data_IF_482916494423
#
_entry.id   IF_482916494423
#
_cell.length_a   1.000
_cell.length_b   1.000
_cell.length_c   1.000
_cell.angle_alpha   90.00
_cell.angle_beta   90.00
_cell.angle_gamma   90.00
#
_symmetry.space_group_name_H-M   'P 1'
#
loop_
_entity.id
_entity.type
_entity.pdbx_description
1 polymer ?
#
# COMPACT_ATOMS: atom_id res chain seq x y z
N UNK A 1 7.74 49.79 -65.06
CA UNK A 1 7.64 49.91 -63.80
C UNK A 1 6.74 48.11 -63.47
N UNK A 2 7.33 47.72 -61.92
CA UNK A 2 7.45 46.55 -62.21
C UNK A 2 5.67 45.68 -62.41
N UNK A 3 5.43 44.66 -63.00
CA UNK A 3 4.34 43.83 -63.52
C UNK A 3 4.32 42.51 -62.20
N UNK A 4 3.11 42.45 -61.55
CA UNK A 4 3.17 41.37 -60.83
C UNK A 4 2.18 40.16 -62.16
N UNK A 5 3.20 38.94 -61.79
CA UNK A 5 2.60 37.88 -62.34
C UNK A 5 2.04 36.91 -61.35
N UNK A 6 1.22 36.42 -61.19
CA UNK A 6 -0.15 35.58 -60.58
C UNK A 6 0.59 34.20 -61.46
N UNK A 7 1.01 33.13 -60.29
CA UNK A 7 1.04 31.96 -61.20
C UNK A 7 -0.45 30.52 -60.70
N UNK A 8 -1.05 30.91 -62.13
CA UNK A 8 -1.75 29.21 -61.57
C UNK A 8 -1.03 28.11 -62.06
N UNK A 9 -1.23 26.99 -61.54
CA UNK A 9 -0.92 26.18 -62.39
C UNK A 9 -2.53 25.27 -63.34
N UNK A 10 -1.72 24.57 -64.35
CA UNK A 10 -2.69 24.25 -65.26
C UNK A 10 -3.22 22.48 -65.03
N UNK A 11 -4.68 22.79 -64.97
CA UNK A 11 -5.22 21.20 -65.45
C UNK A 11 -4.85 20.87 -66.84
N UNK A 12 -4.26 19.40 -67.21
CA UNK A 12 -4.20 18.94 -68.24
C UNK A 12 -5.71 17.92 -68.32
N UNK A 13 -6.12 18.41 -69.21
CA UNK A 13 -7.71 17.29 -69.62
C UNK A 13 -6.97 16.47 -70.82
N UNK A 14 -7.28 14.72 -70.70
CA UNK A 14 -6.93 13.44 -71.44
C UNK A 14 -8.42 13.83 -71.73
N UNK A 15 -8.79 13.81 -73.46
CA UNK A 15 -9.87 12.72 -74.05
C UNK A 15 -9.36 11.72 -74.46
N UNK A 16 -10.76 10.72 -74.14
CA UNK A 16 -10.50 9.64 -74.53
C UNK A 16 -11.50 8.97 -74.63
N UNK A 17 -11.74 8.16 -75.71
CA UNK A 17 -13.29 8.22 -76.74
C UNK A 17 -13.76 6.95 -76.35
N UNK A 18 -15.74 7.40 -76.63
CA UNK A 18 -16.52 6.00 -76.17
C UNK A 18 -16.46 5.20 -76.90
N UNK A 19 -16.44 3.94 -75.93
CA UNK A 19 -17.52 2.87 -76.47
C UNK A 19 -18.89 2.83 -75.54
N UNK A 20 -19.72 2.40 -75.94
CA UNK A 20 -21.66 2.66 -75.34
C UNK A 20 -21.42 1.07 -75.10
N UNK A 21 -21.21 0.82 -74.04
CA UNK A 21 -21.61 -0.59 -73.26
C UNK A 21 -22.68 -0.34 -72.27
N UNK A 22 -23.72 -0.94 -72.34
CA UNK A 22 -24.68 -1.24 -71.85
C UNK A 22 -24.55 -1.79 -70.18
N UNK A 23 -25.05 -1.43 -68.99
CA UNK A 23 -24.83 -1.17 -67.92
C UNK A 23 -25.67 -2.14 -67.82
N UNK A 24 -25.45 -3.70 -66.93
CA UNK A 24 -26.41 -4.10 -66.24
C UNK A 24 -27.11 -3.35 -64.56
N UNK A 25 -27.96 -3.94 -64.39
CA UNK A 25 -28.47 -3.42 -63.55
C UNK A 25 -27.45 -3.64 -61.90
N UNK A 26 -27.69 -3.13 -60.88
CA UNK A 26 -26.31 -3.00 -60.38
C UNK A 26 -26.94 -4.58 -59.32
N UNK A 27 -26.71 -5.43 -59.06
CA UNK A 27 -26.41 -6.11 -58.30
C UNK A 27 -26.19 -6.22 -56.67
N UNK A 28 -27.23 -6.44 -55.42
CA UNK A 28 -26.79 -5.88 -54.33
C UNK A 28 -25.63 -6.86 -54.02
N UNK A 29 -24.72 -6.05 -53.67
CA UNK A 29 -23.41 -6.21 -52.91
C UNK A 29 -23.89 -7.01 -51.69
N UNK A 30 -23.30 -8.20 -51.55
CA UNK A 30 -23.14 -9.01 -50.31
C UNK A 30 -22.57 -8.31 -48.78
N UNK A 31 -23.29 -8.13 -48.02
CA UNK A 31 -22.54 -7.16 -46.83
C UNK A 31 -21.77 -8.16 -46.11
N UNK A 32 -20.60 -7.46 -45.41
CA UNK A 32 -19.61 -8.23 -44.90
C UNK A 32 -20.22 -9.13 -43.21
N UNK A 33 -20.19 -10.17 -43.25
CA UNK A 33 -20.40 -10.98 -41.91
C UNK A 33 -19.40 -10.17 -40.64
N UNK A 34 -19.94 -9.56 -39.57
CA UNK A 34 -19.28 -8.99 -39.32
C UNK A 34 -18.44 -10.25 -38.19
N UNK A 35 -17.09 -10.04 -38.18
CA UNK A 35 -15.90 -10.95 -37.43
C UNK A 35 -16.33 -11.19 -36.02
N UNK A 36 -16.92 -11.93 -35.57
CA UNK A 36 -16.98 -12.27 -33.74
C UNK A 36 -15.89 -11.22 -33.20
N UNK A 37 -16.07 -10.21 -32.16
CA UNK A 37 -15.77 -9.85 -30.97
C UNK A 37 -15.16 -10.92 -30.78
N UNK A 38 -14.03 -11.42 -30.16
CA UNK A 38 -13.70 -11.95 -29.10
C UNK A 38 -14.41 -11.91 -27.84
N UNK A 39 -14.68 -12.92 -27.16
CA UNK A 39 -15.53 -13.51 -26.05
C UNK A 39 -14.61 -13.10 -24.52
N UNK A 40 -15.28 -11.84 -24.04
CA UNK A 40 -14.44 -11.74 -22.94
C UNK A 40 -14.13 -12.76 -22.10
N UNK A 41 -12.69 -12.92 -22.28
CA UNK A 41 -11.85 -14.44 -20.96
C UNK A 41 -12.67 -14.21 -20.10
N UNK A 42 -13.27 -15.24 -19.44
CA UNK A 42 -13.83 -14.99 -18.26
C UNK A 42 -12.85 -14.79 -17.38
N UNK A 43 -13.61 -13.98 -16.13
CA UNK A 43 -12.70 -13.56 -15.20
C UNK A 43 -12.45 -14.70 -14.19
N UNK A 44 -11.90 -15.44 -13.91
CA UNK A 44 -10.95 -16.76 -13.01
C UNK A 44 -12.23 -16.70 -11.82
N UNK A 45 -13.09 -17.43 -11.71
CA UNK A 45 -13.88 -18.09 -10.87
C UNK A 45 -12.83 -18.16 -9.47
N UNK A 46 -13.16 -17.09 -8.39
CA UNK A 46 -12.46 -16.99 -6.91
C UNK A 46 -12.86 -18.01 -6.19
N UNK A 47 -11.67 -19.00 -5.70
CA UNK A 47 -12.22 -20.00 -4.69
C UNK A 47 -12.99 -19.55 -3.43
N UNK A 48 -13.40 -20.20 -2.77
CA UNK A 48 -14.35 -19.82 -1.65
C UNK A 48 -13.56 -19.09 -0.47
N UNK A 49 -11.88 -19.85 -0.61
CA UNK A 49 -11.34 -18.72 0.25
C UNK A 49 -10.68 -17.13 -0.28
N UNK A 50 -10.35 -17.10 -1.23
CA UNK A 50 -10.23 -16.04 -2.05
C UNK A 50 -11.32 -14.76 -1.73
N UNK A 51 -12.47 -15.87 -2.04
CA UNK A 51 -13.73 -14.81 -1.81
C UNK A 51 -13.84 -14.37 -0.20
N UNK A 52 -13.40 -15.11 0.58
CA UNK A 52 -13.60 -14.58 1.75
C UNK A 52 -12.53 -13.76 2.49
N UNK A 53 -11.49 -13.86 1.83
CA UNK A 53 -10.41 -12.99 2.76
C UNK A 53 -10.86 -11.65 1.73
N UNK A 54 -11.18 -11.48 0.51
CA UNK A 54 -11.82 -10.16 -0.21
C UNK A 54 -12.88 -9.79 0.14
N UNK A 55 -13.49 -10.48 0.74
CA UNK A 55 -14.57 -9.41 1.37
C UNK A 55 -14.03 -8.99 2.68
N UNK A 56 -13.36 -10.04 3.59
CA UNK A 56 -12.97 -8.76 5.10
C UNK A 56 -11.83 -7.98 4.59
N UNK A 57 -11.05 -8.37 3.59
CA UNK A 57 -9.90 -7.26 3.13
C UNK A 57 -10.65 -6.41 2.64
N UNK A 58 -12.07 -6.08 2.24
CA UNK A 58 -12.83 -4.98 1.54
C UNK A 58 -13.93 -4.26 2.67
N UNK A 59 -13.90 -4.70 3.39
CA UNK A 59 -15.08 -4.76 4.88
C UNK A 59 -15.00 -3.01 5.07
N UNK A 60 -13.70 -2.50 5.20
CA UNK A 60 -13.51 -1.40 5.66
C UNK A 60 -13.12 -0.48 4.60
N UNK A 61 -12.43 -1.14 3.52
CA UNK A 61 -12.04 0.05 2.30
C UNK A 61 -12.75 0.94 1.25
N UNK A 62 -12.93 2.21 2.06
CA UNK A 62 -13.69 3.27 1.63
C UNK A 62 -13.33 3.70 0.50
N UNK A 63 -12.12 3.86 0.59
CA UNK A 63 -11.49 4.64 -1.30
C UNK A 63 -10.82 3.78 -2.21
N UNK A 64 -9.63 3.06 -1.70
CA UNK A 64 -8.88 2.39 -3.30
C UNK A 64 -9.72 0.87 -2.27
N UNK A 65 -10.15 -0.19 -3.28
CA UNK A 65 -10.85 -1.29 -2.83
C UNK A 65 -9.22 -2.23 -2.75
N UNK A 66 -8.94 -3.59 -2.03
CA UNK A 66 -8.20 -4.56 -1.86
C UNK A 66 -7.68 -4.93 -3.28
N UNK A 67 -6.35 -5.39 -3.35
CA UNK A 67 -5.93 -6.05 -4.88
C UNK A 67 -5.75 -7.36 -4.14
N UNK A 68 -6.11 -8.46 -3.70
CA UNK A 68 -6.21 -9.68 -3.24
C UNK A 68 -5.69 -10.99 -3.85
N UNK A 69 -4.23 -11.40 -4.01
CA UNK A 69 -4.11 -12.61 -4.87
C UNK A 69 -4.23 -14.44 -4.29
N UNK A 70 -4.45 -15.00 -4.99
CA UNK A 70 -5.07 -16.48 -4.74
C UNK A 70 -4.53 -16.72 -3.27
N UNK A 71 -4.83 -17.02 -2.19
CA UNK A 71 -4.60 -17.63 -1.06
C UNK A 71 -3.77 -18.52 -1.07
N UNK A 72 -3.83 -19.59 -2.04
CA UNK A 72 -3.49 -21.09 -1.90
C UNK A 72 -2.31 -20.80 -2.86
N UNK A 73 -1.59 -19.46 -3.13
CA UNK A 73 -0.20 -19.54 -3.89
C UNK A 73 0.51 -18.44 -2.93
N UNK A 74 -0.24 -18.33 -1.58
CA UNK A 74 0.69 -16.71 -0.89
C UNK A 74 1.93 -17.78 -0.47
N UNK A 75 2.07 -18.85 0.13
CA UNK A 75 3.04 -19.71 0.64
C UNK A 75 4.54 -20.05 -0.34
N UNK A 76 4.05 -20.33 -1.57
CA UNK A 76 5.01 -20.84 -3.14
C UNK A 76 5.27 -19.51 -3.41
N UNK A 77 4.50 -18.19 -3.34
CA UNK A 77 5.10 -16.86 -4.14
C UNK A 77 5.71 -16.20 -2.80
N UNK A 78 5.46 -16.11 -1.69
CA UNK A 78 6.07 -15.78 -0.71
C UNK A 78 7.48 -16.20 -0.47
N UNK A 79 8.01 -17.66 -0.21
CA UNK A 79 8.97 -18.13 -0.43
C UNK A 79 9.84 -17.83 -1.63
N UNK A 80 9.11 -17.49 -2.61
CA UNK A 80 9.96 -17.15 -3.96
C UNK A 80 10.81 -15.76 -3.76
N UNK A 81 9.70 -15.02 -3.56
CA UNK A 81 10.26 -13.59 -3.17
C UNK A 81 11.23 -13.52 -2.05
N UNK A 82 11.26 -14.34 -0.71
CA UNK A 82 11.94 -14.25 0.31
C UNK A 82 13.34 -14.56 -0.23
N UNK A 83 13.75 -15.65 -0.92
CA UNK A 83 14.41 -16.30 -1.50
C UNK A 83 15.50 -15.23 -2.77
N UNK A 84 14.67 -14.66 -3.11
CA UNK A 84 15.01 -13.69 -4.27
C UNK A 84 16.25 -12.85 -3.42
N UNK A 85 14.77 -12.19 -2.59
CA UNK A 85 16.02 -11.13 -1.55
C UNK A 85 16.77 -11.09 -0.95
N UNK A 86 16.59 -12.43 -0.35
CA UNK A 86 17.79 -12.99 0.37
C UNK A 86 19.47 -13.02 -0.54
N UNK A 87 18.89 -13.42 -1.95
CA UNK A 87 19.98 -13.35 -2.67
C UNK A 87 20.67 -12.05 -2.91
N UNK A 88 19.37 -11.10 -3.14
CA UNK A 88 19.64 -9.50 -3.50
C UNK A 88 20.52 -8.59 -2.42
N UNK A 89 20.03 -9.00 -1.26
CA UNK A 89 20.92 -8.43 -0.35
C UNK A 89 21.92 -9.20 0.59
N UNK A 90 22.08 -10.39 0.19
CA UNK A 90 22.94 -11.19 0.93
C UNK A 90 24.88 -10.30 1.31
N UNK A 91 25.18 -9.51 0.40
CA UNK A 91 25.89 -8.55 0.96
C UNK A 91 26.06 -8.03 1.91
N UNK A 92 24.72 -7.27 2.25
CA UNK A 92 24.18 -6.48 3.51
C UNK A 92 23.55 -7.46 4.45
N UNK A 93 24.24 -8.75 4.73
CA UNK A 93 23.89 -9.93 5.70
C UNK A 93 22.15 -10.31 5.92
N UNK A 94 21.50 -9.98 4.94
CA UNK A 94 20.33 -10.43 5.18
C UNK A 94 20.38 -12.35 5.31
N UNK A 95 19.04 -12.96 6.11
CA UNK A 95 19.13 -13.97 6.23
C UNK A 95 18.05 -14.63 6.42
N UNK A 96 17.17 -15.70 6.23
CA UNK A 96 15.65 -16.14 6.50
C UNK A 96 15.56 -16.71 7.68
N UNK A 97 16.85 -17.24 8.01
CA UNK A 97 17.06 -18.40 9.10
C UNK A 97 16.30 -17.37 10.69
N UNK A 98 15.46 -18.04 10.96
CA UNK A 98 14.89 -17.02 12.00
C UNK A 98 16.06 -16.81 13.17
N UNK A 99 15.87 -16.08 14.30
CA UNK A 99 16.60 -16.02 15.31
C UNK A 99 15.39 -16.28 16.43
N UNK A 100 15.87 -16.65 17.45
CA UNK A 100 15.34 -17.07 18.87
C UNK A 100 14.55 -15.55 19.79
N UNK A 101 13.42 -15.28 19.88
CA UNK A 101 12.90 -14.16 19.98
C UNK A 101 12.17 -13.70 19.16
N UNK A 102 12.35 -13.61 17.92
CA UNK A 102 11.94 -12.80 16.74
C UNK A 102 11.24 -13.30 15.76
N UNK A 103 9.42 -13.76 16.18
CA UNK A 103 8.33 -14.17 15.29
C UNK A 103 8.35 -13.88 13.79
N UNK A 104 8.95 -12.32 13.70
CA UNK A 104 8.90 -12.06 12.16
C UNK A 104 9.61 -11.11 11.88
N UNK A 105 9.82 -11.18 10.26
CA UNK A 105 10.56 -10.37 9.52
C UNK A 105 9.37 -8.98 8.64
N UNK A 106 9.76 -8.04 8.65
CA UNK A 106 9.18 -6.88 7.88
C UNK A 106 9.90 -6.43 6.61
N UNK A 107 8.73 -6.71 5.50
CA UNK A 107 9.43 -6.93 3.84
C UNK A 107 8.21 -5.58 3.57
N UNK A 108 9.39 -4.76 3.37
CA UNK A 108 8.65 -3.23 2.98
C UNK A 108 8.85 -3.03 1.16
N UNK A 109 7.55 -2.78 0.94
CA UNK A 109 7.92 -2.48 -0.36
C UNK A 109 7.48 -1.38 -0.92
N UNK A 110 8.25 0.10 -0.93
CA UNK A 110 8.26 1.24 -0.94
C UNK A 110 7.10 1.60 -2.39
N UNK A 111 7.43 1.05 -3.63
CA UNK A 111 7.26 1.45 -4.62
C UNK A 111 6.04 0.91 -4.88
N UNK A 112 5.16 -0.11 -4.44
CA UNK A 112 4.06 -0.81 -4.33
C UNK A 112 2.93 -0.46 -3.19
N UNK A 113 3.78 0.29 -2.33
CA UNK A 113 3.09 0.86 -1.06
C UNK A 113 2.62 -0.28 -0.31
N UNK A 114 3.54 -1.31 0.49
CA UNK A 114 2.91 -2.30 1.13
C UNK A 114 3.93 -2.77 1.87
N UNK A 115 3.52 -3.38 3.44
CA UNK A 115 4.70 -3.95 4.14
C UNK A 115 3.93 -5.22 3.93
N UNK A 116 5.08 -5.93 3.70
CA UNK A 116 4.36 -7.79 4.13
C UNK A 116 4.71 -8.40 5.52
N UNK A 117 4.11 -8.71 6.22
CA UNK A 117 4.79 -9.57 7.63
C UNK A 117 4.98 -11.17 7.38
N UNK A 118 6.22 -11.52 7.43
CA UNK A 118 6.08 -12.85 7.23
C UNK A 118 6.91 -13.80 8.68
N UNK A 119 5.98 -14.32 8.72
CA UNK A 119 6.27 -16.05 9.61
C UNK A 119 7.44 -16.93 9.07
N UNK A 120 7.51 -18.02 10.24
CA UNK A 120 8.54 -19.29 9.79
C UNK A 120 7.72 -20.16 9.15
N UNK A 121 8.33 -20.29 8.55
CA UNK A 121 8.14 -22.33 7.93
C UNK A 121 8.20 -23.35 8.93
N UNK A 122 8.20 -24.68 8.10
CA UNK A 122 8.59 -26.00 9.30
C UNK A 122 10.33 -25.77 9.58
N UNK A 123 10.82 -25.31 8.57
CA UNK A 123 12.47 -25.03 8.68
C UNK A 123 13.29 -24.20 9.64
N UNK A 124 12.18 -23.48 10.10
CA UNK A 124 12.38 -21.98 10.97
C UNK A 124 12.54 -21.16 9.75
N UNK A 125 12.37 -20.34 8.40
CA UNK A 125 12.93 -19.56 7.67
C UNK A 125 11.30 -18.41 7.45
N UNK A 126 12.03 -17.19 6.95
CA UNK A 126 11.14 -16.56 7.17
C UNK A 126 10.69 -16.37 5.86
N UNK A 127 9.49 -17.21 5.15
CA UNK A 127 9.28 -17.38 3.99
C UNK A 127 7.11 -17.50 3.94
N UNK A 128 6.58 -17.40 5.51
CA UNK A 128 5.56 -17.57 5.30
C UNK A 128 4.89 -16.45 5.23
N UNK A 129 3.60 -15.70 4.05
CA UNK A 129 3.44 -14.85 4.23
C UNK A 129 2.27 -14.55 5.72
N UNK A 130 2.42 -13.49 6.67
CA UNK A 130 1.12 -14.07 7.75
C UNK A 130 0.38 -12.66 7.83
N UNK A 131 0.66 -11.57 7.31
CA UNK A 131 -0.07 -10.52 6.75
C UNK A 131 0.51 -9.40 5.94
N UNK A 132 -0.29 -8.70 5.13
CA UNK A 132 0.13 -7.29 4.06
C UNK A 132 -0.74 -6.33 4.39
N UNK A 133 -0.13 -5.15 4.86
CA UNK A 133 -0.62 -3.70 5.62
C UNK A 133 -0.15 -2.94 4.50
N UNK A 134 -1.72 -1.77 4.24
CA UNK A 134 -1.29 -0.75 3.36
C UNK A 134 -0.14 0.34 4.03
N UNK A 135 0.98 0.72 3.35
CA UNK A 135 1.91 1.91 3.76
C UNK A 135 1.74 2.75 3.14
N UNK A 136 2.43 4.08 3.33
CA UNK A 136 2.76 5.25 2.64
C UNK A 136 4.91 5.16 2.98
N UNK A 137 5.36 5.10 2.02
CA UNK A 137 7.07 5.19 2.11
C UNK A 137 7.23 6.35 1.15
N UNK A 138 8.48 6.71 0.86
CA UNK A 138 9.21 7.96 0.23
C UNK A 138 10.44 7.11 0.20
N UNK A 139 11.31 7.77 -1.23
CA UNK A 139 12.05 7.37 -2.15
C UNK A 139 13.17 7.37 -1.25
N UNK A 140 13.47 8.15 -0.22
CA UNK A 140 15.06 8.60 0.70
C UNK A 140 14.89 7.29 1.68
N UNK A 141 14.22 6.76 2.08
CA UNK A 141 14.50 5.46 2.80
C UNK A 141 15.40 4.24 1.93
N UNK A 142 16.82 4.11 2.33
CA UNK A 142 17.35 3.20 1.51
C UNK A 142 16.49 1.77 1.25
N UNK A 143 16.76 1.23 0.02
CA UNK A 143 16.39 0.22 0.41
C UNK A 143 17.76 -0.62 0.69
N UNK A 144 17.49 -1.89 1.53
CA UNK A 144 18.64 -2.70 2.39
C UNK A 144 17.86 -3.74 3.41
N UNK A 145 18.68 -3.80 4.17
CA UNK A 145 18.36 -5.00 4.84
C UNK A 145 18.86 -4.80 6.42
N UNK A 146 17.84 -4.35 7.42
CA UNK A 146 17.79 -3.66 8.68
C UNK A 146 17.26 -4.47 10.04
N UNK A 147 17.63 -3.96 11.03
CA UNK A 147 16.76 -4.36 12.00
C UNK A 147 16.24 -3.30 13.11
N UNK A 148 15.17 -3.38 13.95
CA UNK A 148 14.46 -2.60 14.62
C UNK A 148 15.39 -2.05 16.31
N UNK A 149 15.99 -1.37 15.96
CA UNK A 149 17.11 -0.75 17.06
C UNK A 149 16.39 0.15 18.69
N UNK A 150 15.12 0.71 18.57
CA UNK A 150 14.60 0.99 19.15
C UNK A 150 13.04 1.70 18.69
N UNK A 151 11.90 1.98 19.69
CA UNK A 151 10.53 2.16 19.33
C UNK A 151 10.44 3.45 20.65
N UNK A 152 9.39 4.28 20.38
CA UNK A 152 8.72 5.58 21.26
C UNK A 152 6.80 5.31 20.31
N UNK A 153 6.17 5.74 22.03
CA UNK A 153 5.06 5.81 22.20
C UNK A 153 4.75 7.09 20.97
N UNK A 154 5.46 8.21 21.75
CA UNK A 154 5.46 9.27 20.03
C UNK A 154 6.50 9.76 19.66
N UNK A 155 7.24 10.40 18.17
CA UNK A 155 8.23 10.28 17.86
C UNK A 155 7.66 11.80 17.26
N UNK A 156 8.61 12.91 17.59
CA UNK A 156 9.04 14.13 16.40
C UNK A 156 9.39 13.54 15.25
N UNK A 157 8.88 14.14 14.02
CA UNK A 157 9.23 13.62 12.89
C UNK A 157 9.54 14.84 12.31
N UNK A 158 10.07 14.43 10.70
CA UNK A 158 10.66 15.71 9.80
C UNK A 158 9.72 16.49 9.75
N UNK A 159 9.49 18.12 10.11
CA UNK A 159 8.43 18.63 9.95
C UNK A 159 7.83 19.21 11.18
N UNK A 160 7.04 19.92 11.60
CA UNK A 160 6.72 19.83 13.09
C UNK A 160 5.42 18.87 13.17
N UNK A 161 5.82 17.81 13.29
CA UNK A 161 4.65 16.80 13.18
C UNK A 161 5.26 15.56 13.85
N UNK A 162 4.07 15.00 14.31
CA UNK A 162 4.36 13.81 15.55
C UNK A 162 3.70 12.07 14.76
N UNK A 163 4.33 11.08 14.68
CA UNK A 163 3.77 9.63 14.68
C UNK A 163 3.36 9.23 16.15
N UNK A 164 2.22 8.34 15.98
CA UNK A 164 1.69 7.48 17.41
C UNK A 164 3.11 6.13 16.53
N UNK A 165 3.48 5.41 18.08
CA UNK A 165 3.68 4.00 18.04
C UNK A 165 4.94 3.99 16.63
N UNK A 166 5.87 4.65 17.55
CA UNK A 166 7.33 4.86 16.04
C UNK A 166 8.62 4.03 16.38
N UNK A 167 8.36 3.00 15.76
CA UNK A 167 10.03 1.93 15.39
C UNK A 167 10.95 2.15 14.29
N UNK A 168 12.10 2.41 15.06
CA UNK A 168 13.08 2.76 14.08
C UNK A 168 13.54 1.91 12.96
N UNK A 169 13.82 2.10 11.79
CA UNK A 169 14.37 1.38 11.09
C UNK A 169 16.27 1.69 10.73
N UNK A 170 15.93 3.04 9.85
CA UNK A 170 17.72 3.06 9.98
C UNK A 170 17.89 4.43 10.24
N UNK A 171 18.82 5.14 10.28
CA UNK A 171 19.10 6.70 10.28
C UNK A 171 18.12 7.29 11.10
N UNK A 172 17.21 8.03 10.38
CA UNK A 172 16.22 8.93 10.81
C UNK A 172 15.16 8.21 10.67
N UNK A 173 14.67 7.07 9.65
CA UNK A 173 13.60 6.64 8.87
C UNK A 173 12.67 5.47 10.46
N UNK A 174 11.48 5.68 10.51
CA UNK A 174 10.47 5.01 11.18
C UNK A 174 9.41 4.49 10.32
N UNK A 175 9.10 3.44 10.90
CA UNK A 175 7.64 2.54 10.81
C UNK A 175 7.08 3.72 11.97
N UNK A 176 5.78 4.10 11.29
CA UNK A 176 5.14 5.19 12.73
C UNK A 176 3.69 5.41 11.94
N UNK A 177 2.66 5.46 12.35
CA UNK A 177 1.15 5.96 12.14
C UNK A 177 1.64 7.10 11.41
N UNK A 178 0.16 7.54 10.75
CA UNK A 178 0.31 8.68 9.27
C UNK A 178 0.50 9.87 10.81
N UNK A 179 1.08 10.64 10.09
CA UNK A 179 1.51 12.09 11.21
C UNK A 179 0.41 12.95 11.75
N UNK A 180 0.55 13.63 12.86
CA UNK A 180 -0.53 14.30 13.70
C UNK A 180 0.05 15.26 13.89
N UNK A 181 -0.23 16.77 14.13
CA UNK A 181 -0.27 17.81 13.52
C UNK A 181 0.11 18.61 15.45
N UNK A 182 -0.41 17.29 16.62
CA UNK A 182 0.21 17.70 17.63
C UNK A 182 0.28 16.25 18.24
N UNK A 183 0.67 16.08 19.46
CA UNK A 183 0.93 14.87 20.28
C UNK A 183 -0.94 14.26 21.16
N UNK A 184 -1.93 14.21 20.32
CA UNK A 184 -3.43 14.21 20.67
C UNK A 184 -3.62 13.71 19.03
N UNK A 185 -4.51 12.35 19.90
CA UNK A 185 -4.82 11.48 19.38
C UNK A 185 -5.84 11.84 17.96
N UNK A 186 -6.60 13.25 18.37
CA UNK A 186 -7.43 13.73 17.33
C UNK A 186 -7.44 14.58 17.05
N UNK A 187 -5.72 14.88 16.29
CA UNK A 187 -5.67 15.43 15.52
C UNK A 187 -4.37 15.36 14.51
N UNK A 188 -4.61 14.60 13.88
CA UNK A 188 -4.42 13.50 12.65
C UNK A 188 -4.99 14.67 11.62
N UNK A 189 -2.99 14.77 10.67
CA UNK A 189 -3.22 15.25 9.72
C UNK A 189 -3.64 14.59 8.53
N UNK A 190 -5.38 14.66 8.27
CA UNK A 190 -6.43 13.75 7.63
C UNK A 190 -5.83 14.23 5.88
N UNK A 191 -5.10 14.94 5.50
CA UNK A 191 -4.81 15.13 3.96
C UNK A 191 -3.58 14.01 4.19
N UNK A 192 -3.22 14.26 4.78
CA UNK A 192 -1.79 12.75 4.62
C UNK A 192 -2.32 11.52 4.96
N UNK A 193 -3.61 11.10 5.91
CA UNK A 193 -4.20 9.84 5.75
C UNK A 193 -5.02 9.28 4.64
N UNK A 194 -5.61 10.32 4.39
CA UNK A 194 -5.99 10.64 2.67
C UNK A 194 -5.22 9.72 1.54
N UNK A 195 -3.46 9.71 2.25
CA UNK A 195 -2.70 9.97 0.72
C UNK A 195 -2.01 8.21 1.28
N UNK A 196 -2.39 7.41 2.11
CA UNK A 196 -1.92 6.12 2.50
C UNK A 196 -2.64 5.05 1.56
N UNK A 197 -1.54 4.81 0.92
CA UNK A 197 -1.50 3.61 -0.28
C UNK A 197 -0.43 4.09 -1.37
N UNK A 198 -0.25 5.61 -1.29
CA UNK A 198 0.66 5.80 -2.59
C UNK A 198 2.19 6.66 -1.68
N UNK A 199 3.21 6.51 -2.75
CA UNK A 199 4.50 7.13 -2.18
C UNK A 199 4.12 8.42 -1.69
N UNK A 200 3.88 8.62 -0.31
CA UNK A 200 3.52 10.36 -0.10
C UNK A 200 4.78 10.99 0.86
N UNK A 201 5.61 9.92 1.15
CA UNK A 201 6.17 10.46 2.65
C UNK A 201 7.83 11.06 1.69
N UNK A 202 8.09 11.82 2.92
CA UNK A 202 9.87 11.83 2.43
C UNK A 202 10.64 10.60 2.99
N UNK A 203 10.18 9.96 3.72
CA UNK A 203 11.32 8.87 3.71
C UNK A 203 10.23 7.08 4.74
N UNK A 204 10.35 7.94 5.78
CA UNK A 204 9.74 6.92 7.06
C UNK A 204 7.76 6.48 6.04
N UNK A 205 7.98 4.86 6.74
CA UNK A 205 7.15 3.98 6.43
C UNK A 205 5.59 4.36 7.30
N UNK A 206 4.76 4.79 7.17
CA UNK A 206 3.54 5.84 7.15
C UNK A 206 2.44 4.34 7.15
N UNK A 207 2.04 4.33 7.91
CA UNK A 207 0.64 3.39 8.29
C UNK A 207 -0.66 3.47 9.30
N UNK A 208 -1.71 3.24 9.02
CA UNK A 208 -2.97 3.58 9.91
C UNK A 208 -2.35 2.87 11.60
N UNK A 209 -2.94 3.58 12.52
CA UNK A 209 -2.60 3.35 14.15
C UNK A 209 -2.63 1.80 14.26
N UNK A 210 -4.14 1.00 13.65
CA UNK A 210 -4.18 -0.29 13.73
C UNK A 210 -2.64 -1.22 13.28
N UNK A 211 -2.53 -1.09 12.46
CA UNK A 211 -1.26 -1.62 11.60
C UNK A 211 0.17 -1.54 12.07
N UNK A 212 0.38 -0.12 12.50
CA UNK A 212 1.67 0.23 13.34
C UNK A 212 1.67 -0.45 14.41
N UNK A 213 0.95 -0.15 15.02
CA UNK A 213 0.44 -0.38 16.69
C UNK A 213 0.78 -2.45 16.57
N UNK A 214 0.17 -2.99 15.48
CA UNK A 214 0.55 -4.37 15.20
C UNK A 214 2.08 -4.58 15.47
N UNK A 215 2.86 -4.03 14.51
CA UNK A 215 4.40 -3.92 14.74
C UNK A 215 5.35 -3.36 15.79
N UNK A 216 4.39 -2.37 16.53
CA UNK A 216 4.98 -1.79 17.83
C UNK A 216 4.87 -3.26 19.13
N UNK A 217 4.38 -3.71 19.00
CA UNK A 217 3.72 -4.60 20.10
C UNK A 217 3.93 -6.23 19.90
N UNK A 218 4.08 -6.60 18.37
CA UNK A 218 4.29 -7.79 17.89
C UNK A 218 5.60 -8.31 17.07
N UNK A 219 6.74 -7.04 17.00
CA UNK A 219 7.50 -7.05 16.82
C UNK A 219 8.77 -7.16 17.26
N UNK A 220 9.38 -7.39 18.24
CA UNK A 220 10.49 -6.82 19.36
C UNK A 220 11.66 -6.35 18.75
N UNK A 221 12.36 -5.43 19.11
CA UNK A 221 13.42 -4.68 19.55
C UNK A 221 14.86 -5.63 18.89
N UNK A 222 15.14 -5.14 17.35
CA UNK A 222 15.79 -6.27 16.59
C UNK A 222 15.34 -6.83 15.71
N UNK A 223 14.33 -6.85 15.78
CA UNK A 223 13.18 -7.75 14.46
C UNK A 223 13.76 -7.15 13.24
N UNK A 224 14.11 -8.46 12.07
CA UNK A 224 14.72 -7.77 10.70
C UNK A 224 13.69 -7.32 9.97
N UNK A 225 14.29 -6.41 9.03
CA UNK A 225 13.38 -5.50 8.32
C UNK A 225 14.43 -5.59 6.85
N UNK A 226 13.58 -6.10 5.92
CA UNK A 226 13.85 -5.82 4.50
C UNK A 226 13.14 -4.29 3.42
N UNK A 227 13.70 -3.74 2.88
CA UNK A 227 13.24 -2.66 2.07
C UNK A 227 13.65 -2.78 0.54
N UNK A 228 12.69 -3.03 -0.34
CA UNK A 228 13.03 -2.93 -1.89
C UNK A 228 11.72 -2.48 -2.49
N UNK A 229 11.90 -2.02 -3.66
CA UNK A 229 11.06 -1.51 -4.37
C UNK A 229 10.81 -3.08 -5.67
N UNK A 230 9.66 -3.06 -5.75
CA UNK A 230 8.53 -3.57 -6.99
C UNK A 230 7.83 -3.11 -7.21
N UNK A 231 7.61 -2.16 -8.12
CA UNK A 231 5.99 -1.12 -8.96
C UNK A 231 5.01 -2.34 -9.26
N UNK A 232 5.48 -3.54 -9.55
CA UNK A 232 4.69 -4.17 -10.74
C UNK A 232 3.88 -5.74 -9.13
N UNK A 233 5.20 -5.94 -8.61
CA UNK A 233 4.70 -7.30 -7.48
C UNK A 233 4.18 -6.36 -6.37
N UNK A 234 2.96 -5.66 -5.38
CA UNK A 234 2.64 -5.56 -4.12
C UNK A 234 3.36 -6.59 -2.75
N UNK A 235 3.48 -7.65 -4.00
CA UNK A 235 3.78 -8.99 -2.97
C UNK A 235 2.59 -10.23 -2.85
N UNK A 236 2.80 -11.42 -2.13
CA UNK A 236 1.87 -12.63 -2.32
C UNK A 236 1.56 -12.53 -2.08
N UNK A 237 0.51 -11.34 -0.88
CA UNK A 237 -0.84 -11.29 -0.12
C UNK A 237 -1.68 -10.48 -1.43
N UNK A 238 -0.81 -9.62 -2.43
CA UNK A 238 -1.39 -8.41 -2.54
C UNK A 238 -1.53 -6.84 -2.07
N UNK A 239 -2.37 -6.10 -2.73
CA UNK A 239 -2.40 -5.18 -2.02
C UNK A 239 -3.99 -4.56 -1.28
N UNK A 240 -3.33 -4.25 0.44
CA UNK A 240 -4.47 -3.87 0.90
C UNK A 240 -5.25 -2.92 0.30
N UNK A 241 -6.30 -2.23 0.66
CA UNK A 241 -7.51 -1.46 0.39
C UNK A 241 -7.11 0.18 1.41
N UNK A 242 -8.11 1.04 1.12
CA UNK A 242 -7.75 2.30 1.66
C UNK A 242 -8.34 2.88 2.10
N UNK A 243 -8.73 3.82 3.74
CA UNK A 243 -9.82 4.05 4.09
C UNK A 243 -10.12 5.70 3.55
N UNK A 244 -11.32 6.07 3.03
CA UNK A 244 -11.15 7.71 3.16
C UNK A 244 -11.87 8.74 4.26
N UNK A 245 -11.37 9.23 4.71
CA UNK A 245 -11.83 10.36 5.46
C UNK A 245 -12.17 11.39 5.18
N UNK A 246 -13.35 11.78 5.58
CA UNK A 246 -13.87 13.22 4.60
C UNK A 246 -13.36 14.45 5.71
N UNK A 247 -12.58 15.57 4.80
CA UNK A 247 -12.59 16.51 5.46
C UNK A 247 -13.08 17.35 5.57
N UNK A 248 -14.39 17.48 5.38
CA UNK A 248 -15.22 18.51 6.18
C UNK A 248 -16.00 17.67 7.40
N UNK A 249 -15.78 16.29 8.32
CA UNK A 249 -16.23 15.89 8.67
C UNK A 249 -15.68 16.37 10.08
N UNK A 250 -16.02 17.47 10.46
CA UNK A 250 -14.99 17.81 11.81
C UNK A 250 -14.90 16.71 12.81
N UNK A 251 -15.59 16.19 13.08
CA UNK A 251 -15.92 15.33 14.02
C UNK A 251 -15.40 13.88 13.58
N UNK A 252 -14.64 13.82 12.76
CA UNK A 252 -13.76 12.23 12.71
C UNK A 252 -12.85 12.65 11.53
N UNK A 253 -12.92 14.17 11.41
CA UNK A 253 -11.06 14.27 10.26
C UNK A 253 -9.97 13.99 11.32
N UNK A 254 -9.88 14.13 12.59
CA UNK A 254 -9.19 14.71 13.23
C UNK A 254 -8.38 13.49 14.35
N UNK A 255 -9.63 11.94 13.87
CA UNK A 255 -9.12 10.57 14.11
C UNK A 255 -8.35 9.71 13.20
N UNK A 256 -7.66 9.13 13.68
CA UNK A 256 -7.37 7.82 12.28
C UNK A 256 -8.98 6.44 12.73
N UNK A 257 -9.15 6.10 12.13
CA UNK A 257 -10.53 5.51 11.71
C UNK A 257 -10.35 4.35 12.73
N UNK A 258 -9.08 3.94 12.57
CA UNK A 258 -8.42 2.39 13.20
C UNK A 258 -7.61 2.58 14.67
N UNK A 259 -7.93 3.78 14.83
CA UNK A 259 -7.53 3.71 16.44
C UNK A 259 -8.52 3.41 17.55
N UNK A 260 -8.20 2.50 18.51
CA UNK A 260 -8.89 1.91 19.49
C UNK A 260 -9.18 2.64 20.89
N UNK A 261 -8.90 4.21 20.69
CA UNK A 261 -8.91 4.88 21.45
C UNK A 261 -10.95 5.23 21.95
N UNK A 262 -11.87 4.52 23.40
CA UNK A 262 -12.95 5.11 23.52
C UNK A 262 -13.23 6.46 22.88
N UNK A 263 -12.55 7.39 22.97
CA UNK A 263 -12.96 8.74 22.57
C UNK A 263 -12.92 8.86 21.29
N UNK A 264 -13.30 7.95 20.18
CA UNK A 264 -13.20 8.11 19.11
C UNK A 264 -13.69 7.97 18.44
N UNK A 265 -14.67 8.73 17.22
CA UNK A 265 -16.06 8.66 16.81
C UNK A 265 -16.04 7.61 15.83
N UNK A 266 -15.11 6.83 15.22
CA UNK A 266 -14.99 6.20 14.68
C UNK A 266 -16.20 4.67 14.64
N UNK A 267 -16.80 4.16 13.83
CA UNK A 267 -17.31 2.98 14.21
C UNK A 267 -16.06 2.05 14.22
N UNK A 268 -16.78 0.85 15.36
CA UNK A 268 -15.83 -0.09 15.83
C UNK A 268 -15.31 -0.77 14.94
N UNK A 269 -16.15 -1.09 13.53
CA UNK A 269 -16.32 -2.08 12.51
C UNK A 269 -14.36 -1.59 11.67
N UNK A 270 -14.47 -0.23 12.07
CA UNK A 270 -12.92 -0.09 11.47
C UNK A 270 -11.89 -0.47 12.19
N UNK A 271 -11.34 -0.75 13.39
CA UNK A 271 -10.57 -1.52 14.23
C UNK A 271 -9.85 -2.36 13.45
N UNK A 272 -10.53 -3.25 12.57
CA UNK A 272 -9.29 -4.30 12.12
C UNK A 272 -8.82 -3.90 10.77
N UNK A 273 -9.08 -2.68 10.69
CA UNK A 273 -8.19 -1.64 9.30
C UNK A 273 -8.53 -2.28 8.02
N UNK A 274 -7.71 -2.47 7.05
CA UNK A 274 -7.80 -3.39 5.78
C UNK A 274 -7.13 -3.96 5.40
N UNK A 275 -6.15 -4.63 6.65
CA UNK A 275 -5.28 -5.68 6.26
C UNK A 275 -5.56 -6.77 5.55
N UNK A 276 -5.14 -7.44 5.21
CA UNK A 276 -4.98 -8.64 4.38
C UNK A 276 -4.19 -9.77 5.05
N UNK A 277 -4.87 -10.35 5.57
CA UNK A 277 -4.21 -11.41 6.71
C UNK A 277 -4.69 -12.82 6.46
N UNK A 278 -3.73 -13.83 6.49
CA UNK A 278 -3.66 -15.43 6.61
C UNK A 278 -5.37 -15.56 7.68
N UNK A 279 -5.09 -17.25 7.53
CA UNK A 279 -6.16 -17.30 8.48
C UNK A 279 -5.34 -17.62 9.99
N UNK A 280 -4.19 -17.85 9.83
CA UNK A 280 -3.44 -17.74 11.39
C UNK A 280 -3.20 -16.08 11.81
N UNK A 281 -3.63 -15.33 10.86
CA UNK A 281 -3.06 -13.94 11.44
C UNK A 281 -4.85 -13.29 11.99
N UNK A 282 -5.72 -13.76 10.98
CA UNK A 282 -7.20 -14.30 11.75
C UNK A 282 -7.31 -14.63 13.31
N UNK A 283 -6.79 -15.86 13.17
CA UNK A 283 -6.76 -16.42 14.64
C UNK A 283 -5.73 -15.49 15.98
N UNK A 284 -5.10 -15.10 15.54
CA UNK A 284 -4.12 -14.56 16.55
C UNK A 284 -4.59 -12.78 16.76
N UNK A 285 -5.65 -12.30 16.16
CA UNK A 285 -6.47 -11.01 15.68
C UNK A 285 -7.56 -11.65 16.77
N UNK A 286 -8.49 -12.72 16.76
CA UNK A 286 -9.52 -13.01 17.52
C UNK A 286 -9.24 -12.91 18.81
N UNK A 287 -7.86 -13.53 19.03
CA UNK A 287 -7.44 -14.37 20.13
C UNK A 287 -7.11 -12.97 20.97
N UNK A 288 -6.54 -11.89 20.53
CA UNK A 288 -5.31 -11.04 21.30
C UNK A 288 -5.62 -9.55 21.09
N UNK A 289 -6.92 -9.61 20.00
CA UNK A 289 -7.89 -7.81 19.63
C UNK A 289 -8.04 -7.04 20.90
N UNK A 290 -8.39 -7.92 21.82
CA UNK A 290 -9.27 -7.37 22.79
C UNK A 290 -8.37 -6.78 23.94
N UNK A 291 -7.18 -7.17 23.87
CA UNK A 291 -6.18 -7.36 25.05
C UNK A 291 -5.25 -5.81 23.99
N UNK A 292 -5.05 -6.01 23.26
CA UNK A 292 -4.58 -4.94 22.24
C UNK A 292 -5.21 -3.87 22.08
N UNK A 293 -6.20 -3.51 22.13
CA UNK A 293 -7.10 -2.34 22.44
C UNK A 293 -7.16 -2.11 24.00
N UNK A 294 -7.19 -3.07 24.79
CA UNK A 294 -7.31 -2.75 26.28
C UNK A 294 -5.80 -2.11 26.78
N UNK A 295 -4.64 -2.70 26.02
CA UNK A 295 -3.66 -2.04 26.31
C UNK A 295 -2.84 -0.49 26.32
N UNK A 296 -4.10 0.13 25.18
CA UNK A 296 -3.81 1.45 25.14
C UNK A 296 -4.38 2.53 25.93
N UNK A 297 -3.76 3.06 27.15
CA UNK A 297 -3.97 4.35 27.37
C UNK A 297 -2.76 4.98 27.80
N UNK A 298 -2.49 5.86 26.18
CA UNK A 298 -1.36 6.48 26.32
C UNK A 298 -2.44 8.10 27.23
N UNK A 299 -2.64 7.36 28.56
CA UNK A 299 -2.94 8.30 29.15
C UNK A 299 -1.86 9.41 29.75
N UNK A 300 -1.76 10.52 29.39
CA UNK A 300 -1.11 11.62 29.77
C UNK A 300 -0.28 12.77 28.51
N UNK A 301 -0.77 12.11 27.37
CA UNK A 301 0.37 13.07 26.06
C UNK A 301 -0.83 14.88 25.97
N UNK A 302 -1.91 14.75 26.89
CA UNK A 302 -2.30 16.32 27.16
C UNK A 302 -1.24 17.14 27.93
N UNK A 303 0.17 16.23 28.07
CA UNK A 303 1.14 17.49 27.81
C UNK A 303 1.45 17.46 26.86
N UNK A 304 1.57 19.39 26.80
CA UNK A 304 1.80 20.32 26.20
C UNK A 304 3.25 20.14 25.91
N UNK A 305 4.15 19.78 25.04
CA UNK A 305 5.65 19.61 24.90
C UNK A 305 6.07 21.26 24.94
N UNK A 306 6.68 21.47 26.43
CA UNK A 306 6.85 22.43 26.59
C UNK A 306 8.47 22.75 26.08
N UNK A 307 8.98 21.51 25.02
CA UNK A 307 10.41 21.93 24.48
C UNK A 307 10.16 22.73 23.32
N UNK A 308 9.36 23.70 23.53
CA UNK A 308 9.49 24.85 22.76
C UNK A 308 11.11 25.76 23.06
N UNK A 309 11.74 25.13 24.08
CA UNK A 309 13.22 26.29 24.85
C UNK A 309 14.12 25.79 23.94
N UNK A 310 14.87 24.85 22.97
CA UNK A 310 15.55 24.17 22.19
C UNK A 310 15.50 24.79 20.62
N UNK A 311 15.67 26.06 20.75
CA UNK A 311 15.72 27.12 19.78
C UNK A 311 17.26 26.72 18.84
N UNK A 312 17.45 25.42 18.06
CA UNK A 312 18.47 24.84 17.43
C UNK A 312 18.34 23.56 16.92
N UNK A 313 17.28 23.06 17.09
CA UNK A 313 17.12 21.41 16.56
C UNK A 313 16.23 21.23 15.76
N UNK A 314 16.21 21.87 14.42
CA UNK A 314 15.40 21.38 13.09
C UNK A 314 16.43 20.11 12.59
N UNK A 315 16.06 19.14 13.20
CA UNK A 315 16.91 17.41 12.70
C UNK A 315 16.49 17.61 11.14
#
# INVERSE_FOLDING_TARGET
>A
MQLFRRFLPLLAAALLAGCAVLTPAPQPTPTPTPAPTPSPTPAPTATPESALVLATASTNATKDPPQVTDPSTWDEAGKALMERLEQQFASAGMTLTAQQGYPYLLAVNRAASTVTVYTTDADGRYTVPFMAMVCSGGPDTPTGYWTTPVSYDWRLLLGPSYGQYATRIYGGYLFHSVPYYSQHKDDVEYDQFNELGTPASLGCIRLAVVDVKWIYDNCPLGTPVVIYDDETDPGPMGKPGTIYTDPADETKRGWDPTDPDPANPWDDAYLTGTAIRSQEAWDQWEAEHENWQASLTPTDLQGWSTDSRIAGTRG
#
